data_IF_290365011073
#
_entry.id   IF_290365011073
#
_cell.length_a   1.000
_cell.length_b   1.000
_cell.length_c   1.000
_cell.angle_alpha   90.00
_cell.angle_beta   90.00
_cell.angle_gamma   90.00
#
_symmetry.space_group_name_H-M   'P 1'
#
loop_
_entity.id
_entity.type
_entity.pdbx_description
1 polymer ?
#
# COMPACT_ATOMS: atom_id res chain seq x y z
N UNK A 1 -10.12 -28.01 -25.05
CA UNK A 1 -11.07 -28.33 -23.87
C UNK A 1 -10.88 -27.75 -22.47
N UNK A 2 -11.60 -26.64 -22.43
CA UNK A 2 -10.86 -25.96 -21.01
C UNK A 2 -10.06 -25.87 -20.48
N UNK A 3 -9.44 -24.10 -20.62
CA UNK A 3 -8.72 -23.41 -20.02
C UNK A 3 -9.38 -23.36 -18.47
N UNK A 4 -9.74 -23.87 -17.61
CA UNK A 4 -10.15 -23.41 -16.02
C UNK A 4 -9.35 -22.72 -15.50
N UNK A 5 -8.81 -21.49 -16.02
CA UNK A 5 -7.43 -20.83 -15.51
C UNK A 5 -8.19 -20.44 -14.30
N UNK A 6 -8.11 -21.15 -12.81
CA UNK A 6 -8.19 -20.21 -11.76
C UNK A 6 -7.54 -18.98 -11.39
N UNK A 7 -8.37 -17.96 -11.19
CA UNK A 7 -7.59 -16.60 -11.08
C UNK A 7 -6.70 -16.33 -9.84
N UNK A 8 -5.47 -16.63 -9.66
CA UNK A 8 -4.99 -16.57 -9.28
C UNK A 8 -5.09 -15.69 -7.98
N UNK A 9 -4.48 -15.79 -6.71
CA UNK A 9 -4.92 -14.63 -5.70
C UNK A 9 -3.80 -12.94 -5.87
N UNK A 10 -2.95 -13.27 -6.71
CA UNK A 10 -2.36 -11.93 -7.10
C UNK A 10 -3.40 -11.30 -8.12
N UNK A 11 -4.15 -11.76 -9.27
CA UNK A 11 -5.22 -11.54 -9.65
C UNK A 11 -6.09 -10.89 -9.12
N UNK A 12 -6.83 -11.46 -8.21
CA UNK A 12 -7.40 -11.80 -7.14
C UNK A 12 -7.45 -10.40 -6.44
N UNK A 13 -6.23 -9.88 -5.72
CA UNK A 13 -6.16 -9.39 -4.94
C UNK A 13 -5.47 -7.50 -6.25
N UNK A 14 -5.22 -7.53 -6.94
CA UNK A 14 -5.34 -6.55 -7.88
C UNK A 14 -6.72 -5.98 -8.31
N UNK A 15 -7.74 -6.91 -8.51
CA UNK A 15 -9.11 -6.37 -8.63
C UNK A 15 -9.64 -5.62 -7.54
N UNK A 16 -9.51 -5.98 -6.48
CA UNK A 16 -9.65 -5.25 -4.65
C UNK A 16 -9.34 -4.51 -4.89
N UNK A 17 -8.06 -3.82 -4.98
CA UNK A 17 -7.04 -2.75 -4.93
C UNK A 17 -7.30 -1.97 -6.38
N UNK A 18 -7.80 -1.85 -7.28
CA UNK A 18 -8.06 -1.20 -8.86
C UNK A 18 -9.62 -0.99 -7.97
N UNK A 19 -10.52 -1.77 -7.31
CA UNK A 19 -11.91 -1.12 -6.61
C UNK A 19 -11.74 -0.39 -5.75
N UNK A 20 -10.88 -0.36 -4.89
CA UNK A 20 -10.83 0.52 -3.96
C UNK A 20 -10.27 1.49 -4.17
N UNK A 21 -9.46 1.96 -5.40
CA UNK A 21 -8.72 2.99 -5.51
C UNK A 21 -9.36 3.52 -6.65
N UNK A 22 -10.41 3.05 -7.43
CA UNK A 22 -11.64 3.81 -8.21
C UNK A 22 -12.50 4.43 -7.35
N UNK A 23 -13.25 3.54 -6.77
CA UNK A 23 -14.11 4.30 -5.40
C UNK A 23 -13.44 5.58 -4.63
N UNK A 24 -11.98 5.87 -4.09
CA UNK A 24 -11.61 6.29 -3.81
C UNK A 24 -11.38 7.79 -4.27
N UNK A 25 -11.36 7.60 -5.56
CA UNK A 25 -11.13 8.66 -6.87
C UNK A 25 -12.60 9.16 -6.88
N UNK A 26 -13.63 8.55 -6.71
CA UNK A 26 -15.06 9.00 -7.03
C UNK A 26 -15.40 9.59 -5.70
N UNK A 27 -15.24 9.59 -4.57
CA UNK A 27 -15.14 9.89 -2.69
C UNK A 27 -16.32 8.78 -2.63
N UNK A 28 -16.54 7.73 -2.94
CA UNK A 28 -16.95 6.75 -2.35
C UNK A 28 -16.51 6.10 -0.71
N UNK A 29 -15.96 6.73 0.28
CA UNK A 29 -14.83 6.29 0.85
C UNK A 29 -15.55 5.34 1.58
N UNK A 30 -16.50 4.93 1.95
CA UNK A 30 -17.51 4.30 2.66
C UNK A 30 -16.75 2.92 1.94
N UNK A 31 -17.96 2.80 0.74
CA UNK A 31 -17.56 1.60 -0.31
C UNK A 31 -16.45 1.16 0.06
N UNK A 32 -15.15 1.96 -1.03
CA UNK A 32 -13.86 1.53 -0.58
C UNK A 32 -13.44 1.37 0.63
N UNK A 33 -13.69 2.07 2.53
CA UNK A 33 -13.76 1.07 3.16
C UNK A 33 -14.14 -0.01 3.55
N UNK A 34 -15.28 -0.98 2.80
CA UNK A 34 -16.04 -1.56 2.84
C UNK A 34 -15.07 -2.87 2.17
N UNK A 35 -14.82 -2.49 0.53
CA UNK A 35 -13.98 -3.49 0.01
C UNK A 35 -12.48 -3.97 0.32
N UNK A 36 -11.91 -2.85 1.34
CA UNK A 36 -10.53 -2.96 2.21
C UNK A 36 -10.95 -3.77 2.68
N UNK A 37 -11.69 -3.82 4.40
CA UNK A 37 -11.96 -4.28 5.07
C UNK A 37 -12.02 -6.18 4.63
N UNK A 38 -13.39 -6.22 3.17
CA UNK A 38 -12.79 -7.69 3.00
C UNK A 38 -11.50 -8.30 2.27
N UNK A 39 -11.09 -6.97 1.47
CA UNK A 39 -9.60 -7.42 1.00
C UNK A 39 -8.43 -8.13 1.94
N UNK A 40 -8.88 -7.00 3.43
CA UNK A 40 -7.71 -7.33 4.16
C UNK A 40 -8.29 -8.93 5.12
N UNK A 41 -9.47 -8.99 5.27
CA UNK A 41 -9.93 -10.24 5.59
C UNK A 41 -9.17 -11.54 5.03
N UNK A 42 -9.62 -11.48 3.52
CA UNK A 42 -9.26 -12.33 2.74
C UNK A 42 -7.93 -12.77 2.38
N UNK A 43 -6.79 -11.81 2.46
CA UNK A 43 -5.43 -11.67 2.17
C UNK A 43 -4.67 -12.03 3.05
N UNK A 44 -4.80 -11.56 4.62
CA UNK A 44 -4.38 -11.60 5.88
C UNK A 44 -3.32 -13.10 6.01
N UNK A 45 -2.16 -13.45 6.35
CA UNK A 45 -1.28 -14.35 6.21
C UNK A 45 -0.87 -14.90 4.56
N UNK A 46 -1.18 -14.10 3.74
CA UNK A 46 -1.02 -14.56 2.24
C UNK A 46 0.11 -13.68 1.86
N UNK A 47 1.09 -13.69 1.02
CA UNK A 47 2.17 -12.86 -0.04
C UNK A 47 1.81 -11.71 -0.14
N UNK A 48 0.28 -11.80 -0.49
CA UNK A 48 -0.42 -10.28 -1.25
C UNK A 48 -0.95 -9.10 -0.24
N UNK A 49 -0.72 -9.88 0.78
CA UNK A 49 -1.38 -9.11 2.35
C UNK A 49 -0.21 -8.11 1.88
N UNK A 50 0.51 -7.22 1.73
CA UNK A 50 1.34 -6.39 1.72
C UNK A 50 0.71 -5.27 0.90
N UNK A 51 0.21 -5.80 -0.59
CA UNK A 51 -0.35 -5.16 -1.22
C UNK A 51 -1.51 -4.25 -0.86
N UNK A 52 -2.24 -4.48 0.07
CA UNK A 52 -3.69 -4.43 0.93
C UNK A 52 -3.42 -3.38 1.57
N UNK A 53 -2.26 -3.62 2.03
CA UNK A 53 -1.45 -2.49 3.37
C UNK A 53 -1.48 -1.24 2.73
N UNK A 54 -0.47 -1.31 1.27
CA UNK A 54 -0.38 -0.17 0.58
C UNK A 54 -1.79 0.85 -0.13
N UNK A 55 -2.71 0.00 -0.42
CA UNK A 55 -4.08 0.29 -0.23
C UNK A 55 -4.39 1.12 0.28
N UNK A 56 -4.44 0.46 1.86
CA UNK A 56 -4.93 1.32 2.88
C UNK A 56 -4.23 2.28 3.70
N UNK A 57 -2.92 2.33 3.20
CA UNK A 57 -2.38 3.71 2.94
C UNK A 57 -3.14 4.95 2.26
N UNK A 58 -3.22 4.56 0.98
CA UNK A 58 -3.61 5.19 0.20
C UNK A 58 -4.85 5.85 0.47
N UNK A 59 -6.09 5.09 0.75
CA UNK A 59 -7.14 5.53 1.50
C UNK A 59 -7.44 5.92 2.24
N UNK A 60 -6.37 5.84 3.38
CA UNK A 60 -6.18 7.02 4.43
C UNK A 60 -5.63 8.49 3.87
N UNK A 61 -4.82 8.64 3.45
CA UNK A 61 -4.22 9.68 2.88
C UNK A 61 -5.50 10.27 2.68
N UNK A 62 -5.93 10.03 1.33
CA UNK A 62 -7.53 10.94 1.03
C UNK A 62 -8.58 10.79 1.98
N UNK A 63 -8.67 10.19 3.28
CA UNK A 63 -9.63 10.60 4.44
C UNK A 63 -8.99 11.53 5.09
N UNK A 64 -7.76 11.96 4.91
CA UNK A 64 -7.07 13.01 5.45
C UNK A 64 -6.37 12.54 7.05
N UNK A 65 -6.30 11.38 6.94
CA UNK A 65 -5.83 10.36 7.67
C UNK A 65 -4.08 10.38 8.10
N UNK A 66 -3.63 11.34 7.98
CA UNK A 66 -1.75 11.19 7.03
C UNK A 66 -0.79 10.34 8.48
N UNK A 67 -1.25 10.37 9.80
CA UNK A 67 -0.16 9.74 10.61
C UNK A 67 -0.81 7.79 10.56
N UNK A 68 -2.14 7.54 10.03
CA UNK A 68 -2.37 6.54 10.04
C UNK A 68 -1.91 5.90 8.80
N UNK A 69 -1.70 6.96 7.53
CA UNK A 69 -0.81 6.06 6.23
C UNK A 69 0.10 6.02 6.70
N UNK A 70 0.92 6.75 7.28
CA UNK A 70 2.22 6.55 7.56
C UNK A 70 2.69 5.12 8.50
N UNK A 71 2.02 5.36 9.64
CA UNK A 71 1.87 4.28 10.47
C UNK A 71 1.83 2.70 10.04
N UNK A 72 1.09 2.41 8.77
CA UNK A 72 0.97 1.43 7.59
C UNK A 72 2.01 1.19 6.90
N UNK A 73 2.92 2.07 6.18
CA UNK A 73 3.45 2.03 5.22
C UNK A 73 4.35 1.39 6.27
N UNK A 74 5.28 1.43 7.48
CA UNK A 74 5.54 1.37 8.08
C UNK A 74 5.51 -0.21 8.72
N UNK A 75 4.53 -0.85 7.93
CA UNK A 75 4.02 -2.15 8.70
C UNK A 75 5.04 -3.30 7.33
N UNK A 76 5.37 -2.62 6.42
CA UNK A 76 5.58 -3.84 5.39
C UNK A 76 7.04 -3.81 5.55
N UNK A 77 7.37 -4.99 5.21
CA UNK A 77 9.04 -5.51 5.42
C UNK A 77 9.63 -5.59 4.59
N UNK A 78 10.89 -5.37 5.01
CA UNK A 78 11.78 -4.79 3.32
C UNK A 78 12.28 -6.15 2.44
N UNK A 79 12.06 -7.22 2.99
CA UNK A 79 12.28 -8.79 2.35
C UNK A 79 10.93 -8.37 1.01
N UNK A 80 9.93 -7.57 1.33
CA UNK A 80 8.51 -7.75 0.88
C UNK A 80 8.61 -7.03 -0.77
N UNK A 81 8.58 -7.38 -1.52
CA UNK A 81 8.99 -7.13 -3.24
C UNK A 81 7.91 -5.54 -2.98
N UNK A 82 7.47 -4.80 -2.41
CA UNK A 82 6.38 -3.97 -2.24
C UNK A 82 6.90 -3.05 -1.49
N UNK A 83 8.47 -3.36 -0.65
CA UNK A 83 8.89 -2.11 0.12
C UNK A 83 9.24 -1.37 -0.80
N UNK A 84 10.38 -1.20 -1.58
CA UNK A 84 10.60 0.15 -1.98
C UNK A 84 9.74 1.08 -2.29
N UNK A 85 8.31 0.64 -3.28
CA UNK A 85 7.03 1.34 -3.05
C UNK A 85 6.64 2.05 -2.23
N UNK A 86 6.51 1.33 -0.57
CA UNK A 86 6.06 1.32 0.08
C UNK A 86 7.04 2.95 0.96
N UNK A 87 8.19 2.81 0.93
CA UNK A 87 9.27 4.01 1.29
C UNK A 87 9.02 5.26 0.41
N UNK A 88 9.28 5.18 -0.90
CA UNK A 88 8.66 6.24 -1.55
C UNK A 88 7.14 6.90 -1.68
N UNK A 89 6.56 5.92 -1.24
CA UNK A 89 4.70 6.72 -0.93
C UNK A 89 5.01 7.49 0.51
N UNK A 90 5.55 6.89 1.26
CA UNK A 90 6.15 7.54 2.74
C UNK A 90 6.71 8.53 2.83
N UNK A 91 8.03 8.48 1.54
CA UNK A 91 8.38 9.77 1.35
C UNK A 91 7.72 10.96 0.76
N UNK A 92 6.87 10.53 -0.43
CA UNK A 92 5.66 11.71 -1.11
C UNK A 92 4.53 12.15 0.30
N UNK A 93 4.46 11.15 0.85
CA UNK A 93 3.18 11.52 1.99
C UNK A 93 3.96 12.62 3.02
N UNK A 94 5.28 12.18 3.47
CA UNK A 94 5.92 13.70 4.29
C UNK A 94 6.36 14.84 3.91
N UNK A 95 6.91 14.90 2.32
CA UNK A 95 6.57 16.16 1.61
C UNK A 95 5.44 16.58 1.03
N UNK A 96 4.37 16.35 0.54
CA UNK A 96 3.23 16.83 0.08
C UNK A 96 2.14 17.45 1.21
N UNK A 97 1.69 16.22 2.28
CA UNK A 97 0.99 16.83 3.46
C UNK A 97 1.45 17.23 4.54
N UNK A 98 2.89 16.58 5.05
CA UNK A 98 3.12 17.07 6.67
C UNK A 98 4.32 18.71 6.42
N UNK A 99 4.94 18.51 4.66
CA UNK A 99 5.72 19.37 4.57
C UNK A 99 7.03 19.12 5.53
N UNK A 100 7.59 18.10 5.73
CA UNK A 100 8.54 17.86 6.39
C UNK A 100 9.38 17.12 5.56
N UNK A 101 10.56 18.14 4.94
CA UNK A 101 11.35 17.61 4.07
C UNK A 101 12.72 16.57 4.49
N UNK A 102 12.98 16.48 6.15
CA UNK A 102 13.81 16.24 6.30
C UNK A 102 13.40 14.64 6.41
N UNK A 103 12.29 14.35 7.01
CA UNK A 103 11.53 12.84 7.21
C UNK A 103 11.46 12.49 5.84
N UNK A 104 11.12 13.47 4.70
CA UNK A 104 11.02 12.83 3.24
C UNK A 104 12.21 12.20 2.60
N UNK A 105 13.85 13.16 3.39
CA UNK A 105 14.77 13.03 3.13
C UNK A 105 15.15 11.64 3.40
N UNK A 106 15.18 11.08 4.88
CA UNK A 106 15.12 9.94 5.61
C UNK A 106 15.04 8.91 4.95
N UNK A 107 13.63 8.97 4.32
CA UNK A 107 13.11 7.76 3.36
C UNK A 107 13.82 7.72 2.57
N UNK A 108 14.54 8.46 1.13
CA UNK A 108 15.45 8.54 0.52
C UNK A 108 16.86 7.72 0.79
N UNK A 109 17.31 8.23 2.32
CA UNK A 109 18.49 7.73 2.46
C UNK A 109 18.02 5.91 3.36
N UNK A 110 17.03 5.81 3.47
CA UNK A 110 16.51 4.06 3.87
C UNK A 110 16.61 3.40 2.52
N UNK A 111 16.64 3.61 1.51
CA UNK A 111 16.41 3.26 0.15
C UNK A 111 18.20 2.74 -0.18
N UNK A 112 18.58 3.71 -0.21
CA UNK A 112 20.26 3.77 -0.33
C UNK A 112 20.86 3.21 0.75
N UNK A 113 21.13 2.68 1.84
CA UNK A 113 21.06 1.80 2.54
C UNK A 113 20.24 0.76 2.46
N UNK A 114 19.18 0.30 2.35
CA UNK A 114 18.48 -0.84 1.79
C UNK A 114 19.86 -1.45 0.37
N UNK A 115 19.95 -0.63 -0.69
CA UNK A 115 20.13 -0.94 -2.23
C UNK A 115 21.83 -1.40 -1.74
N UNK A 116 22.23 -0.95 -0.77
CA UNK A 116 23.88 -0.99 -0.31
C UNK A 116 23.83 -2.83 0.86
N UNK A 117 22.94 -3.20 1.25
CA UNK A 117 22.66 -4.16 1.81
C UNK A 117 23.05 -5.92 0.91
N UNK A 118 24.23 -6.57 1.45
CA UNK A 118 24.10 -7.37 0.40
C UNK A 118 23.46 -8.52 0.35
N UNK A 119 23.02 -8.67 -0.92
CA UNK A 119 21.51 -9.79 -1.26
C UNK A 119 22.35 -11.28 -0.99
#
# INVERSE_FOLDING_TARGET
>A
TGHNDAISLSERAEIFLQMIRVLGKLGRMAEAGEQLKRARDLFTGTPVHVKVIVAESELAVRRNEVDKAIRMLNRVPQDSPDFVRAVVMKADIHLTYRHDKLAYAQCYKELIEFDKSPR
#
